data_IF_265858392880
#
_entry.id   IF_265858392880
#
_cell.length_a   1.000
_cell.length_b   1.000
_cell.length_c   1.000
_cell.angle_alpha   90.00
_cell.angle_beta   90.00
_cell.angle_gamma   90.00
#
_symmetry.space_group_name_H-M   'P 1'
#
loop_
_entity.id
_entity.type
_entity.pdbx_description
1 polymer ?
#
# COMPACT_ATOMS: atom_id res chain seq x y z
N UNK A 1 -6.06 -65.01 -11.35
CA UNK A 1 -4.80 -64.77 -11.70
C UNK A 1 -5.21 -63.69 -12.68
N UNK A 2 -5.73 -63.42 -13.76
CA UNK A 2 -6.27 -62.28 -14.80
C UNK A 2 -7.23 -61.12 -14.02
N UNK A 3 -7.95 -62.18 -13.22
CA UNK A 3 -9.09 -61.07 -12.79
C UNK A 3 -8.69 -60.22 -11.84
N UNK A 4 -7.26 -60.58 -10.91
CA UNK A 4 -6.73 -59.73 -9.68
C UNK A 4 -5.91 -58.53 -10.51
N UNK A 5 -5.65 -58.86 -11.54
CA UNK A 5 -4.79 -58.35 -12.33
C UNK A 5 -5.55 -56.49 -13.13
N UNK A 6 -6.56 -57.11 -13.46
CA UNK A 6 -7.78 -55.98 -14.00
C UNK A 6 -7.98 -55.46 -13.11
N UNK A 7 -8.22 -55.93 -11.61
CA UNK A 7 -8.97 -55.14 -10.69
C UNK A 7 -7.66 -54.06 -9.76
N UNK A 8 -6.79 -54.61 -10.48
CA UNK A 8 -5.43 -53.63 -9.48
C UNK A 8 -5.05 -52.62 -10.64
N UNK A 9 -5.07 -52.91 -11.64
CA UNK A 9 -5.16 -52.01 -13.11
C UNK A 9 -6.03 -51.09 -12.70
N UNK A 10 -7.21 -51.14 -12.84
CA UNK A 10 -8.43 -50.47 -12.56
C UNK A 10 -8.11 -49.59 -11.35
N UNK A 11 -7.32 -49.84 -9.92
CA UNK A 11 -7.53 -49.18 -8.67
C UNK A 11 -6.13 -48.42 -9.12
N UNK A 12 -4.82 -48.83 -9.97
CA UNK A 12 -4.20 -47.49 -10.01
C UNK A 12 -4.39 -46.58 -11.06
N UNK A 13 -5.30 -46.47 -11.89
CA UNK A 13 -6.08 -45.82 -13.18
C UNK A 13 -6.52 -44.90 -12.31
N UNK A 14 -7.55 -45.04 -11.30
CA UNK A 14 -8.01 -44.49 -10.36
C UNK A 14 -7.54 -43.13 -9.47
N UNK A 15 -6.16 -43.83 -8.99
CA UNK A 15 -5.40 -43.23 -7.92
C UNK A 15 -4.66 -42.84 -8.87
N UNK A 16 -4.05 -42.70 -10.60
CA UNK A 16 -3.52 -41.65 -10.89
C UNK A 16 -4.33 -40.61 -11.33
N UNK A 17 -6.03 -40.77 -11.73
CA UNK A 17 -6.93 -39.63 -12.10
C UNK A 17 -7.00 -38.63 -10.98
N UNK A 18 -7.12 -39.65 -9.54
CA UNK A 18 -7.13 -38.99 -8.28
C UNK A 18 -5.73 -38.07 -8.35
N UNK A 19 -4.59 -38.21 -8.08
CA UNK A 19 -3.49 -37.48 -7.90
C UNK A 19 -3.03 -36.24 -9.07
N UNK A 20 -3.99 -37.01 -10.66
CA UNK A 20 -3.60 -35.79 -11.38
C UNK A 20 -4.31 -34.42 -11.01
N UNK A 21 -5.66 -34.73 -10.60
CA UNK A 21 -6.73 -33.67 -10.30
C UNK A 21 -6.40 -33.18 -8.64
N UNK A 22 -5.90 -33.55 -7.82
CA UNK A 22 -4.92 -33.34 -6.65
C UNK A 22 -3.91 -32.30 -7.00
N UNK A 23 -2.42 -32.34 -8.03
CA UNK A 23 -1.76 -31.81 -7.79
C UNK A 23 -1.84 -30.28 -9.22
N UNK A 24 -2.93 -30.24 -9.98
CA UNK A 24 -3.68 -28.77 -10.55
C UNK A 24 -4.24 -28.29 -9.83
N UNK A 25 -5.04 -28.33 -8.86
CA UNK A 25 -5.70 -27.74 -7.19
C UNK A 25 -4.47 -27.46 -6.23
N UNK A 26 -3.62 -28.25 -6.18
CA UNK A 26 -2.68 -28.08 -5.28
C UNK A 26 -2.10 -26.66 -6.27
N UNK A 27 -1.08 -26.60 -6.78
CA UNK A 27 -0.59 -25.50 -8.11
C UNK A 27 -1.04 -24.54 -7.96
N UNK A 28 -2.41 -23.98 -8.15
CA UNK A 28 -3.14 -22.96 -7.93
C UNK A 28 -3.02 -22.11 -6.60
N UNK A 29 -2.73 -22.69 -5.47
CA UNK A 29 -2.19 -21.92 -3.98
C UNK A 29 -1.20 -21.83 -3.90
N UNK A 30 -0.14 -21.91 -4.86
CA UNK A 30 1.35 -21.26 -4.42
C UNK A 30 1.79 -20.27 -5.31
N UNK A 31 0.98 -19.79 -6.42
CA UNK A 31 1.53 -18.89 -7.53
C UNK A 31 1.23 -17.48 -7.08
N UNK A 32 2.00 -16.69 -5.89
CA UNK A 32 1.79 -15.39 -5.48
C UNK A 32 1.18 -14.58 -6.34
N UNK A 33 -0.47 -13.98 -6.39
CA UNK A 33 -0.50 -12.94 -7.26
C UNK A 33 -0.54 -11.83 -7.25
N UNK A 34 0.97 -11.60 -8.45
CA UNK A 34 1.64 -10.31 -8.55
C UNK A 34 0.65 -9.37 -8.12
N UNK A 35 1.17 -8.21 -7.20
CA UNK A 35 0.56 -6.95 -6.32
C UNK A 35 -0.26 -6.23 -7.85
N UNK A 36 0.60 -6.61 -8.78
CA UNK A 36 -0.12 -5.36 -9.68
C UNK A 36 -1.70 -6.04 -10.71
N UNK A 37 -2.20 -7.07 -10.19
CA UNK A 37 -3.24 -7.44 -10.53
C UNK A 37 -4.68 -7.63 -9.54
N UNK A 38 -4.45 -6.88 -8.28
CA UNK A 38 -4.66 -6.44 -7.13
C UNK A 38 -5.61 -4.91 -7.82
N UNK A 39 -4.12 -3.76 -7.98
CA UNK A 39 -4.37 -3.15 -9.00
C UNK A 39 -5.32 -2.96 -10.28
N UNK A 40 -5.23 -3.92 -11.29
CA UNK A 40 -5.42 -3.53 -12.62
C UNK A 40 -7.40 -3.60 -12.76
N UNK A 41 -8.35 -3.37 -11.04
CA UNK A 41 -9.62 -2.97 -11.39
C UNK A 41 -9.44 -1.97 -10.92
N UNK A 42 -8.35 -1.00 -11.16
CA UNK A 42 -8.52 0.65 -10.50
C UNK A 42 -8.31 1.50 -12.44
N UNK A 43 -10.01 2.05 -12.03
CA UNK A 43 -10.22 2.81 -12.82
C UNK A 43 -9.20 4.32 -13.49
N UNK A 44 -8.92 4.96 -14.22
CA UNK A 44 -8.30 5.60 -14.76
C UNK A 44 -7.94 6.52 -13.48
N UNK A 45 -9.61 7.47 -13.63
CA UNK A 45 -9.47 8.05 -11.98
C UNK A 45 -8.84 7.49 -10.48
N UNK A 46 -8.91 6.31 -10.33
CA UNK A 46 -8.12 5.39 -9.19
C UNK A 46 -7.15 5.86 -9.65
N UNK A 47 -6.41 5.74 -10.26
CA UNK A 47 -4.69 6.10 -11.08
C UNK A 47 -4.59 7.66 -11.00
N UNK A 48 -5.40 8.60 -11.39
CA UNK A 48 -5.37 10.12 -11.16
C UNK A 48 -5.06 10.17 -9.50
N UNK A 49 -5.49 9.97 -8.51
CA UNK A 49 -6.20 9.51 -7.33
C UNK A 49 -4.36 9.39 -6.70
N UNK A 50 -4.09 8.02 -7.15
CA UNK A 50 -2.85 7.27 -6.45
C UNK A 50 -1.91 8.49 -6.60
N UNK A 51 -1.26 8.71 -8.01
CA UNK A 51 0.00 10.24 -8.72
C UNK A 51 -0.62 11.09 -7.52
N UNK A 52 -1.98 11.65 -7.47
CA UNK A 52 -2.04 12.75 -6.32
C UNK A 52 -1.29 12.75 -5.38
N UNK A 53 -1.57 11.32 -4.59
CA UNK A 53 -1.73 10.95 -3.06
C UNK A 53 0.26 10.72 -3.14
N UNK A 54 0.45 9.99 -3.87
CA UNK A 54 2.07 9.87 -3.63
C UNK A 54 2.83 11.47 -4.37
N UNK A 55 2.38 12.17 -4.76
CA UNK A 55 2.77 13.75 -5.15
C UNK A 55 2.54 14.23 -3.30
N UNK A 56 1.37 14.28 -2.80
CA UNK A 56 0.94 14.52 -1.39
C UNK A 56 2.23 13.93 -0.80
N UNK A 57 2.74 12.83 -0.80
CA UNK A 57 3.48 12.03 0.08
C UNK A 57 5.20 12.37 -0.07
N UNK A 58 5.25 12.97 -1.10
CA UNK A 58 6.87 13.24 -1.01
C UNK A 58 6.82 14.27 -0.57
N UNK A 59 5.72 15.32 -0.49
CA UNK A 59 5.89 16.62 -0.10
C UNK A 59 5.95 16.84 1.53
N UNK A 60 4.78 15.82 2.41
CA UNK A 60 4.92 15.17 2.93
C UNK A 60 5.85 14.79 4.06
N UNK A 61 6.22 13.69 3.41
CA UNK A 61 7.66 13.10 3.91
C UNK A 61 9.13 14.07 3.99
N UNK A 62 9.31 14.81 3.14
CA UNK A 62 10.55 15.97 2.83
C UNK A 62 9.92 17.22 4.22
N UNK A 63 9.33 17.01 5.21
CA UNK A 63 8.76 17.98 5.95
C UNK A 63 9.68 17.89 6.68
N UNK A 64 9.76 16.54 7.36
CA UNK A 64 10.72 15.91 8.63
C UNK A 64 12.51 16.66 8.16
N UNK A 65 12.48 15.93 7.28
CA UNK A 65 14.24 16.56 7.02
C UNK A 65 14.42 18.09 6.72
N UNK A 66 13.57 18.83 6.03
CA UNK A 66 13.28 20.20 6.72
C UNK A 66 12.99 21.09 7.93
N UNK A 67 12.16 20.01 8.81
CA UNK A 67 12.16 20.68 10.03
C UNK A 67 12.93 20.37 10.98
N UNK A 68 14.38 19.09 10.73
CA UNK A 68 15.88 19.16 11.03
C UNK A 68 16.44 20.26 11.14
N UNK A 69 16.68 20.67 9.76
CA UNK A 69 17.30 21.68 9.26
C UNK A 69 16.95 23.27 9.95
N UNK A 70 15.34 22.87 9.97
CA UNK A 70 15.08 24.52 10.47
C UNK A 70 15.47 24.65 12.05
N UNK A 71 15.42 23.24 12.48
CA UNK A 71 15.90 23.27 13.85
C UNK A 71 17.25 23.38 14.14
N UNK A 72 18.32 22.79 13.44
CA UNK A 72 19.17 23.00 13.46
C UNK A 72 20.18 24.71 13.50
N UNK A 73 19.23 25.25 12.67
CA UNK A 73 19.54 26.74 12.54
C UNK A 73 18.85 27.27 14.01
N UNK A 74 17.96 26.79 14.47
CA UNK A 74 17.47 27.26 15.56
C UNK A 74 18.20 27.26 16.55
N UNK A 75 19.25 26.11 17.04
CA UNK A 75 20.16 25.71 18.07
C UNK A 75 21.33 26.18 17.86
N UNK A 76 21.83 26.43 16.94
CA UNK A 76 22.95 27.17 16.10
C UNK A 76 23.00 28.55 16.61
N UNK A 77 21.45 29.66 15.85
CA UNK A 77 21.06 30.72 16.82
C UNK A 77 21.35 30.69 18.49
N UNK A 78 21.00 29.70 19.01
CA UNK A 78 20.96 29.72 20.18
C UNK A 78 22.65 29.21 21.03
N UNK A 79 23.51 28.70 20.62
CA UNK A 79 24.65 28.49 20.56
C UNK A 79 25.29 29.44 20.48
N UNK A 80 25.60 30.44 19.43
CA UNK A 80 26.09 31.10 18.90
C UNK A 80 25.86 32.74 20.04
N UNK A 81 24.42 32.53 20.26
CA UNK A 81 24.49 33.99 21.10
C UNK A 81 24.35 33.75 22.32
N UNK A 82 25.40 32.77 23.57
CA UNK A 82 24.52 32.27 24.43
C UNK A 82 24.63 33.67 25.44
N UNK A 83 25.59 34.43 25.27
CA UNK A 83 25.91 35.77 26.12
C UNK A 83 25.02 37.18 25.81
N UNK A 84 24.34 37.00 24.38
CA UNK A 84 23.58 38.39 24.06
C UNK A 84 21.79 37.47 23.80
N UNK A 85 20.81 37.63 24.18
CA UNK A 85 19.16 37.66 24.52
C UNK A 85 18.78 38.13 23.31
N UNK A 86 19.44 38.90 23.15
CA UNK A 86 18.22 40.22 21.91
C UNK A 86 19.19 39.74 20.36
N UNK A 87 20.23 39.27 20.56
CA UNK A 87 20.84 38.76 19.33
C UNK A 87 19.83 37.48 18.43
N UNK A 88 20.05 36.37 20.06
CA UNK A 88 19.07 34.80 19.56
C UNK A 88 17.55 35.27 19.17
N UNK A 89 17.01 36.20 19.94
CA UNK A 89 15.37 36.44 19.27
C UNK A 89 15.48 37.14 18.19
N UNK A 90 16.01 37.91 17.69
CA UNK A 90 16.37 38.32 16.28
C UNK A 90 16.61 37.19 15.04
N UNK A 91 17.51 36.38 15.43
CA UNK A 91 17.81 35.17 14.62
C UNK A 91 16.96 34.22 14.99
N UNK A 92 15.94 34.21 16.12
CA UNK A 92 15.37 33.11 15.56
C UNK A 92 13.33 33.42 15.18
N UNK A 93 13.44 34.88 15.14
CA UNK A 93 12.78 35.51 14.64
C UNK A 93 12.44 35.32 12.86
N UNK A 94 13.92 35.19 12.49
CA UNK A 94 14.22 35.05 11.30
C UNK A 94 13.42 33.57 10.53
N UNK A 95 13.35 32.32 11.28
CA UNK A 95 13.54 30.81 11.44
C UNK A 95 11.88 30.62 11.56
N UNK A 96 11.23 31.42 12.68
CA UNK A 96 9.94 31.12 13.13
C UNK A 96 9.03 31.57 11.93
N UNK A 97 8.97 32.21 10.36
CA UNK A 97 8.11 32.55 9.74
C UNK A 97 8.22 31.21 8.57
N UNK A 98 9.36 30.96 8.54
CA UNK A 98 9.53 29.46 7.83
C UNK A 98 9.57 28.23 7.88
N UNK A 99 8.95 28.30 9.65
CA UNK A 99 8.35 27.29 10.29
C UNK A 99 6.58 26.74 10.12
N UNK A 100 6.19 28.19 9.67
CA UNK A 100 5.03 28.60 9.61
C UNK A 100 4.59 28.03 7.74
N UNK A 101 5.36 28.78 6.80
CA UNK A 101 5.14 28.04 5.80
C UNK A 101 5.24 26.91 5.39
N UNK A 102 6.13 26.30 5.81
CA UNK A 102 6.69 24.51 5.95
C UNK A 102 4.80 23.87 6.73
N UNK A 103 4.80 24.40 7.81
CA UNK A 103 3.54 23.79 8.60
C UNK A 103 2.19 24.14 7.41
N UNK A 104 1.88 25.27 7.05
CA UNK A 104 0.77 25.61 6.25
C UNK A 104 0.67 24.95 4.72
N UNK A 105 2.48 24.37 3.89
CA UNK A 105 2.51 23.41 2.78
C UNK A 105 2.32 21.80 3.46
N UNK A 106 2.54 21.34 4.39
CA UNK A 106 2.49 20.04 4.92
C UNK A 106 1.03 19.54 5.33
N UNK A 107 0.03 20.33 5.57
CA UNK A 107 -1.14 20.30 6.18
C UNK A 107 -1.86 19.82 5.49
N UNK A 108 -2.17 20.20 3.84
CA UNK A 108 -3.03 19.94 3.17
C UNK A 108 -2.28 18.79 2.57
N UNK A 109 -1.21 18.96 2.11
CA UNK A 109 -0.41 17.74 1.72
C UNK A 109 -0.84 16.33 2.11
N UNK A 110 -0.61 16.44 3.22
CA UNK A 110 -1.06 15.38 4.05
C UNK A 110 -2.25 15.11 4.33
N UNK A 111 -3.24 15.89 4.23
CA UNK A 111 -4.43 15.85 4.00
C UNK A 111 -5.10 14.83 2.61
N UNK A 112 -4.22 15.50 1.49
CA UNK A 112 -4.33 15.21 0.08
C UNK A 112 -4.10 13.79 -0.35
N UNK A 113 -2.79 13.27 0.46
CA UNK A 113 -2.45 12.07 0.67
C UNK A 113 -2.99 10.85 1.04
N UNK A 114 -3.47 10.97 2.55
CA UNK A 114 -3.96 10.35 3.22
C UNK A 114 -5.22 9.95 2.43
N UNK A 115 -5.85 11.11 2.13
CA UNK A 115 -7.10 11.34 1.54
C UNK A 115 -7.55 10.58 0.11
N UNK A 116 -6.60 10.60 -0.46
CA UNK A 116 -6.83 10.01 -2.05
C UNK A 116 -5.92 8.83 -1.89
N UNK A 117 -5.44 8.09 -1.02
CA UNK A 117 -4.78 6.94 -0.96
C UNK A 117 -6.28 6.28 -0.60
N UNK A 118 -6.97 7.05 0.63
CA UNK A 118 -8.36 6.37 1.65
C UNK A 118 -9.48 6.05 0.42
N UNK A 119 -9.38 7.24 -0.57
CA UNK A 119 -10.55 6.97 -1.31
C UNK A 119 -10.23 5.82 -2.54
N UNK A 120 -9.05 5.67 -3.32
CA UNK A 120 -8.44 4.74 -3.71
C UNK A 120 -8.80 3.33 -3.12
N UNK A 121 -8.50 3.39 -2.09
CA UNK A 121 -8.47 2.48 -1.77
C UNK A 121 -9.97 1.52 -1.48
N UNK A 122 -10.74 2.35 -1.07
CA UNK A 122 -12.46 2.12 -0.88
C UNK A 122 -12.99 1.78 -1.84
N UNK A 123 -12.59 2.67 -3.09
CA UNK A 123 -13.22 1.73 -4.62
C UNK A 123 -12.99 0.58 -5.49
N UNK A 124 -11.34 0.05 -4.61
CA UNK A 124 -10.50 -0.87 -5.19
C UNK A 124 -11.61 -2.08 -4.31
N UNK A 125 -11.47 -1.34 -3.06
CA UNK A 125 -12.24 -2.62 -2.41
C UNK A 125 -13.41 -3.17 -2.62
N UNK A 126 -14.21 -1.99 -2.70
CA UNK A 126 -15.43 -2.35 -2.66
C UNK A 126 -15.86 -2.89 -4.51
N UNK A 127 -15.05 -3.08 -5.51
CA UNK A 127 -15.45 -3.91 -6.60
C UNK A 127 -14.79 -5.08 -6.14
N UNK A 128 -13.70 -5.26 -5.64
CA UNK A 128 -13.13 -6.73 -4.99
C UNK A 128 -13.64 -7.98 -4.52
N UNK A 129 -14.59 -7.01 -3.32
CA UNK A 129 -15.79 -7.60 -3.05
C UNK A 129 -16.95 -8.28 -3.76
N UNK A 130 -17.39 -7.30 -4.07
CA UNK A 130 -18.27 -7.24 -5.78
C UNK A 130 -17.99 -8.57 -6.56
N UNK A 131 -16.61 -8.45 -6.90
CA UNK A 131 -16.52 -9.82 -7.77
C UNK A 131 -16.27 -11.28 -7.00
N UNK A 132 -15.85 -10.89 -5.77
CA UNK A 132 -15.50 -12.14 -4.67
C UNK A 132 -17.07 -12.63 -4.53
N UNK A 133 -17.87 -11.61 -4.15
CA UNK A 133 -19.81 -12.33 -3.68
C UNK A 133 -19.81 -13.16 -5.03
N UNK A 134 -19.59 -12.45 -6.29
CA UNK A 134 -19.79 -13.24 -7.48
C UNK A 134 -19.83 -14.21 -7.55
N UNK A 135 -18.38 -14.60 -7.19
CA UNK A 135 -17.93 -15.65 -7.60
C UNK A 135 -17.88 -17.04 -6.80
N UNK A 136 -17.87 -16.57 -5.24
CA UNK A 136 -19.05 -17.33 -4.62
C UNK A 136 -20.48 -17.42 -4.72
N UNK A 137 -21.00 -16.78 -5.39
CA UNK A 137 -22.49 -17.57 -5.36
C UNK A 137 -22.52 -18.56 -6.90
N UNK A 138 -21.44 -18.43 -7.63
CA UNK A 138 -21.60 -19.31 -8.66
C UNK A 138 -20.30 -20.30 -8.89
N UNK A 139 -20.22 -20.85 -7.36
CA UNK A 139 -19.98 -21.80 -7.08
C UNK A 139 -20.54 -23.09 -6.98
N UNK A 140 -21.19 -24.02 -7.70
CA UNK A 140 -21.48 -25.14 -7.29
C UNK A 140 -21.19 -26.07 -5.93
N UNK A 141 -22.85 -25.65 -5.48
CA UNK A 141 -22.64 -26.51 -4.03
C UNK A 141 -22.55 -27.95 -4.34
N UNK A 142 -21.76 -28.71 -4.87
CA UNK A 142 -21.25 -30.09 -5.17
C UNK A 142 -20.47 -30.80 -5.12
N UNK A 143 -21.04 -31.46 -3.46
CA UNK A 143 -20.41 -32.59 -2.68
C UNK A 143 -20.87 -33.97 -3.50
#
# INVERSE_FOLDING_TARGET
>A
MAQVREAIDDHDEQREKTEDTGDETKKATSETLPFYKLLSEADALDWTLMVLGTLGSIVHGLAQPVGYYLLGKALDAFGNNIDDTAAMVRALKKVVPYVWYMAFATFPAGVLEIGCWMYASQRQVARLRVKFLNAVLRQDIGA
#
